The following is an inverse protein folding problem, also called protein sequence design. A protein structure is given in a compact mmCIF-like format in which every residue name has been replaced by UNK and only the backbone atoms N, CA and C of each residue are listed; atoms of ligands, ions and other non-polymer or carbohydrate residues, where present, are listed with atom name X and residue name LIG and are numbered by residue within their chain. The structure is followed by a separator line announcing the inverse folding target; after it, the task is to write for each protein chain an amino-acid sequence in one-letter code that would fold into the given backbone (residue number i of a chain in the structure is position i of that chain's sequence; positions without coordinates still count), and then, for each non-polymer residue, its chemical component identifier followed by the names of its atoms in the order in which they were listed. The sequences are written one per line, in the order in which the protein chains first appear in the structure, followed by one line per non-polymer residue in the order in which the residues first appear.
data_IF_785178932181
#
_entry.id   IF_785178932181
#
_cell.length_a   1.000
_cell.length_b   1.000
_cell.length_c   1.000
_cell.angle_alpha   90.00
_cell.angle_beta   90.00
_cell.angle_gamma   90.00
#
_symmetry.space_group_name_H-M   'P 1'
#
loop_
_entity.id
_entity.type
_entity.pdbx_description
1 polymer ?
#
# COMPACT_ATOMS: atom_id res chain seq x y z
N UNK A 1 17.74 5.97 -4.62
CA UNK A 1 16.51 6.78 -4.39
C UNK A 1 15.21 5.77 -5.02
N UNK A 2 15.40 4.40 -4.34
CA UNK A 2 13.79 3.65 -4.80
C UNK A 2 12.62 4.13 -4.43
N UNK A 3 11.72 4.60 -5.83
CA UNK A 3 10.56 4.71 -5.43
C UNK A 3 9.43 4.33 -5.03
N UNK A 4 8.57 4.14 -4.07
CA UNK A 4 7.59 3.45 -3.49
C UNK A 4 6.43 4.15 -3.92
N UNK A 5 5.13 2.97 -3.96
CA UNK A 5 4.05 3.06 -3.20
C UNK A 5 3.09 2.30 -2.74
N UNK A 6 2.33 2.78 -2.36
CA UNK A 6 0.95 1.53 -1.21
C UNK A 6 -0.06 1.83 -1.80
N UNK A 7 -0.75 0.37 -2.16
CA UNK A 7 -2.32 0.36 -2.48
C UNK A 7 -2.39 -0.11 -0.73
N UNK A 8 -3.75 0.95 -0.53
CA UNK A 8 -4.36 0.84 1.22
C UNK A 8 -5.49 -0.06 0.97
N UNK A 9 -6.34 -0.03 2.10
CA UNK A 9 -7.38 -0.49 2.35
C UNK A 9 -8.73 1.19 2.41
N UNK A 10 -9.41 1.02 1.31
CA UNK A 10 -10.73 2.04 1.63
C UNK A 10 -11.25 1.91 3.07
N UNK A 11 -11.93 1.21 3.21
CA UNK A 11 -12.67 1.31 4.53
C UNK A 11 -11.90 1.22 5.83
N UNK A 12 -10.58 0.60 5.96
CA UNK A 12 -10.01 1.42 7.12
C UNK A 12 -9.31 2.81 7.61
N UNK A 13 -8.81 2.91 6.14
CA UNK A 13 -8.45 4.41 6.10
C UNK A 13 -9.37 5.65 6.29
N UNK A 14 -10.89 5.44 5.39
CA UNK A 14 -11.56 6.29 5.86
C UNK A 14 -12.69 6.47 6.90
N UNK A 15 -13.05 5.37 8.06
CA UNK A 15 -13.25 5.25 9.04
C UNK A 15 -12.06 5.52 10.44
N UNK A 16 -11.01 6.31 10.10
CA UNK A 16 -9.63 6.75 10.81
C UNK A 16 -8.88 5.48 11.46
N UNK A 17 -9.51 4.26 11.38
CA UNK A 17 -8.63 3.52 11.58
C UNK A 17 -7.27 3.10 11.71
N UNK A 18 -6.66 4.03 10.44
CA UNK A 18 -5.38 3.60 9.84
C UNK A 18 -4.78 4.96 9.93
N UNK A 19 -4.77 6.09 10.68
CA UNK A 19 -4.95 7.59 10.66
C UNK A 19 -3.50 8.25 10.08
N UNK A 20 -3.53 8.96 9.03
CA UNK A 20 -2.48 9.04 7.99
C UNK A 20 -1.55 8.60 7.47
N UNK A 21 -2.04 7.34 7.65
CA UNK A 21 -0.92 5.92 7.65
C UNK A 21 0.15 6.01 8.13
N UNK A 22 0.42 6.49 9.56
CA UNK A 22 1.15 6.80 10.75
C UNK A 22 2.61 5.39 10.41
N UNK A 23 1.58 4.40 11.05
CA UNK A 23 2.35 2.87 10.93
C UNK A 23 3.09 2.60 9.77
N UNK A 24 2.77 2.95 8.41
CA UNK A 24 3.16 2.66 7.28
C UNK A 24 4.73 3.61 7.07
N UNK A 25 4.13 5.11 7.59
CA UNK A 25 5.52 5.72 6.92
C UNK A 25 6.63 5.06 8.43
N UNK A 26 6.30 5.37 9.44
CA UNK A 26 6.81 5.07 10.80
C UNK A 26 7.98 3.61 10.21
N UNK A 27 6.77 2.75 10.09
CA UNK A 27 7.81 1.23 9.30
C UNK A 27 8.78 1.88 8.50
N UNK A 28 8.64 2.32 7.41
CA UNK A 28 9.49 2.82 6.22
C UNK A 28 10.64 3.26 7.25
N UNK A 29 10.75 4.11 7.84
CA UNK A 29 11.65 5.02 8.28
C UNK A 29 12.46 4.33 9.64
N UNK A 30 11.88 3.41 10.15
CA UNK A 30 12.68 2.21 10.92
C UNK A 30 12.95 1.04 9.90
N UNK A 31 12.90 1.18 8.72
CA UNK A 31 12.75 -0.06 8.10
C UNK A 31 12.32 -1.54 8.70
N UNK A 32 10.79 -1.70 9.20
CA UNK A 32 10.41 -2.22 9.82
C UNK A 32 9.61 -3.18 8.75
N UNK A 33 9.31 -4.34 9.09
CA UNK A 33 8.45 -5.35 8.29
C UNK A 33 8.51 -5.54 7.30
N UNK A 34 7.73 -5.32 6.05
CA UNK A 34 8.22 -5.56 4.50
C UNK A 34 8.90 -4.59 4.22
N UNK A 35 9.83 -3.48 4.73
CA UNK A 35 10.49 -2.34 4.68
C UNK A 35 11.54 -2.83 5.09
N UNK A 36 12.14 -3.87 5.64
CA UNK A 36 13.39 -4.34 6.03
C UNK A 36 14.18 -5.01 4.56
N UNK A 37 13.44 -5.25 3.68
CA UNK A 37 14.40 -5.26 2.65
C UNK A 37 14.67 -3.99 1.66
N UNK A 38 14.72 -3.01 2.62
CA UNK A 38 14.98 -1.38 1.99
C UNK A 38 16.01 -1.35 3.25
N UNK A 39 16.89 -1.73 4.10
CA UNK A 39 17.72 -1.34 4.93
C UNK A 39 19.10 -1.04 4.21
N UNK A 40 19.40 -1.39 3.10
CA UNK A 40 20.59 -0.47 2.45
C UNK A 40 20.56 0.19 1.29
N UNK A 41 18.78 0.74 0.92
CA UNK A 41 18.47 1.45 0.18
C UNK A 41 18.18 2.93 0.27
N UNK A 42 18.32 3.78 -0.05
CA UNK A 42 17.45 5.17 0.02
C UNK A 42 16.24 5.03 -0.65
N UNK A 43 14.62 4.85 0.00
CA UNK A 43 13.32 4.78 -0.51
C UNK A 43 12.14 5.67 0.28
N UNK A 44 11.66 6.00 -0.91
CA UNK A 44 10.75 7.01 -0.47
C UNK A 44 9.17 6.61 -0.94
N UNK A 45 8.45 7.12 -0.40
CA UNK A 45 6.98 6.76 -0.98
C UNK A 45 6.47 7.76 -1.42
N UNK A 46 5.86 8.02 -2.48
CA UNK A 46 5.71 8.86 -3.96
C UNK A 46 4.05 9.07 -3.93
N UNK A 47 3.05 8.09 -3.06
CA UNK A 47 1.71 7.73 -3.23
C UNK A 47 1.27 6.61 -2.00
N UNK A 48 0.19 6.89 -1.46
CA UNK A 48 -0.71 6.11 -0.70
C UNK A 48 -2.21 5.86 -1.64
N UNK A 49 -2.85 5.40 -2.60
CA UNK A 49 -3.66 5.30 -3.18
C UNK A 49 -4.63 4.10 -2.81
N UNK A 50 -6.51 3.83 -2.62
CA UNK A 50 -6.96 3.49 -1.90
C UNK A 50 -7.58 1.79 -2.97
N UNK A 51 -7.67 0.91 -2.23
CA UNK A 51 -8.09 -0.25 -3.22
C UNK A 51 -9.89 -0.10 -3.88
N UNK A 52 -10.42 1.14 -3.69
CA UNK A 52 -11.75 1.29 -4.27
C UNK A 52 -12.85 0.59 -3.47
N UNK A 53 -12.57 0.11 -2.31
CA UNK A 53 -13.71 0.02 -1.22
C UNK A 53 -14.14 -1.93 -1.79
N UNK A 54 -14.93 -2.15 -0.79
CA UNK A 54 -15.61 -3.18 -0.60
C UNK A 54 -17.10 -3.63 -1.43
N UNK A 55 -17.33 -2.68 -2.01
CA UNK A 55 -18.95 -2.84 -2.90
C UNK A 55 -18.01 -2.56 -4.18
N UNK A 56 -16.94 -2.57 -4.75
CA UNK A 56 -16.29 -2.56 -5.37
C UNK A 56 -15.35 -3.59 -6.06
N UNK A 57 -15.21 -3.66 -7.21
CA UNK A 57 -14.80 -4.73 -8.13
C UNK A 57 -13.05 -4.60 -7.94
N UNK A 58 -12.49 -5.72 -8.70
CA UNK A 58 -10.83 -5.25 -8.52
C UNK A 58 -10.56 -4.16 -9.68
N UNK A 59 -11.17 -3.85 -10.59
CA UNK A 59 -11.17 -2.95 -11.57
C UNK A 59 -10.94 -1.44 -11.00
N UNK A 60 -11.58 -1.21 -9.89
CA UNK A 60 -11.49 0.21 -9.25
C UNK A 60 -10.05 0.18 -8.50
N UNK A 61 -9.63 -0.69 -8.00
CA UNK A 61 -8.28 -0.39 -7.41
C UNK A 61 -7.19 -0.09 -8.91
N UNK A 62 -7.57 -0.77 -9.82
CA UNK A 62 -6.52 -0.33 -11.49
C UNK A 62 -6.76 1.09 -11.80
N UNK A 63 -7.78 1.34 -11.56
CA UNK A 63 -8.25 3.07 -11.80
C UNK A 63 -7.66 3.38 -10.80
N UNK A 64 -7.80 3.28 -9.53
CA UNK A 64 -7.07 4.11 -8.59
C UNK A 64 -5.50 4.66 -8.57
N UNK A 65 -4.95 3.43 -9.34
CA UNK A 65 -3.18 3.48 -9.26
C UNK A 65 -3.34 3.79 -11.00
N UNK A 66 -4.02 3.96 -11.90
CA UNK A 66 -3.87 4.50 -13.26
C UNK A 66 -4.18 5.95 -13.41
N UNK A 67 -4.73 6.41 -12.41
CA UNK A 67 -5.17 7.76 -12.00
C UNK A 67 -3.85 8.55 -10.78
N UNK A 68 -3.31 7.89 -9.98
CA UNK A 68 -2.27 8.09 -9.41
C UNK A 68 -0.81 8.07 -10.55
N UNK A 69 -0.97 6.80 -11.55
CA UNK A 69 0.16 7.46 -12.59
C UNK A 69 0.14 8.43 -13.25
N UNK A 70 -1.08 9.01 -14.10
CA UNK A 70 -0.89 9.65 -14.67
C UNK A 70 -0.94 11.34 -13.90
N UNK A 71 -0.94 11.41 -12.73
CA UNK A 71 -0.36 12.36 -11.67
C UNK A 71 1.18 11.97 -11.85
N UNK A 72 1.51 10.82 -11.65
CA UNK A 72 3.18 11.11 -11.94
C UNK A 72 3.58 11.49 -13.18
N UNK A 73 3.05 11.06 -14.16
CA UNK A 73 3.88 11.48 -15.28
C UNK A 73 3.89 12.36 -15.92
N UNK A 74 3.05 13.38 -15.26
CA UNK A 74 2.85 14.47 -15.64
C UNK A 74 3.85 15.83 -14.58
N UNK A 75 4.21 15.43 -13.72
CA UNK A 75 6.14 15.49 -13.08
C UNK A 75 7.03 14.53 -13.38
N UNK A 76 6.86 13.74 -14.36
CA UNK A 76 8.36 13.04 -15.26
C UNK A 76 8.78 11.95 -13.86
N UNK A 77 7.50 11.38 -13.22
CA UNK A 77 8.06 10.86 -12.10
C UNK A 77 7.36 9.35 -12.39
N UNK A 78 7.79 8.33 -11.87
CA UNK A 78 7.59 6.54 -11.69
C UNK A 78 7.65 6.14 -10.35
N UNK A 79 6.85 5.23 -10.11
CA UNK A 79 7.59 3.93 -9.21
C UNK A 79 8.13 2.87 -9.44
N UNK A 80 9.11 2.45 -8.71
CA UNK A 80 9.81 0.86 -8.71
C UNK A 80 8.90 -0.48 -8.23
N UNK A 81 8.45 0.20 -7.37
CA UNK A 81 7.92 -0.90 -6.29
C UNK A 81 6.30 -0.10 -6.02
N UNK A 82 5.31 -1.38 -5.87
CA UNK A 82 4.10 -1.35 -5.64
C UNK A 82 4.08 -1.81 -4.12
N UNK A 83 3.49 -1.60 -3.00
CA UNK A 83 3.70 -2.39 -1.81
C UNK A 83 1.77 -2.28 -2.12
N UNK A 84 1.02 -3.73 -1.30
CA UNK A 84 -0.17 -4.15 -0.82
C UNK A 84 -0.07 -3.83 0.61
N UNK A 85 -0.94 -2.83 0.63
CA UNK A 85 -1.01 -2.55 2.45
C UNK A 85 -1.50 -3.89 3.14
N UNK A 86 -0.40 -3.49 4.59
CA UNK A 86 -0.90 -4.66 5.30
C UNK A 86 -2.17 -4.83 6.08
N UNK A 87 -2.90 -3.96 6.15
CA UNK A 87 -4.56 -3.66 6.09
C UNK A 87 -5.26 -4.47 5.17
N UNK A 88 -5.03 -4.45 3.86
CA UNK A 88 -5.46 -5.29 3.04
C UNK A 88 -5.11 -6.97 3.25
N UNK A 89 -3.65 -6.91 3.47
CA UNK A 89 -3.15 -8.37 3.65
C UNK A 89 -4.23 -9.22 5.12
N UNK A 90 -4.20 -8.60 5.89
CA UNK A 90 -5.24 -9.06 6.83
C UNK A 90 -6.46 -9.07 6.70
N UNK A 91 -6.96 -7.98 6.38
CA UNK A 91 -9.17 -7.80 6.70
C UNK A 91 -9.33 -7.79 5.40
N UNK A 92 -8.89 -8.23 4.10
CA UNK A 92 -9.76 -7.61 3.04
C UNK A 92 -9.69 -9.08 2.42
N UNK A 93 -11.27 -9.30 2.19
CA UNK A 93 -11.79 -10.83 2.46
C UNK A 93 -11.46 -10.99 0.14
N UNK A 94 -11.40 -9.60 -0.25
CA UNK A 94 -10.73 -9.95 -2.11
C UNK A 94 -9.23 -9.91 -1.95
N UNK A 95 -8.68 -9.62 -1.61
CA UNK A 95 -7.47 -9.24 -1.60
C UNK A 95 -7.14 -10.24 -2.68
N UNK A 96 -7.07 -11.18 -3.03
CA UNK A 96 -6.66 -12.61 -4.05
C UNK A 96 -6.95 -11.94 -5.96
N UNK A 97 -8.54 -11.49 -5.77
CA UNK A 97 -8.94 -11.28 -7.10
C UNK A 97 -8.21 -9.71 -7.29
N UNK A 98 -8.01 -8.61 -6.10
CA UNK A 98 -6.73 -7.44 -6.99
C UNK A 98 -5.93 -7.80 -6.96
N UNK A 99 -4.90 -8.30 -5.43
CA UNK A 99 -3.83 -8.54 -6.15
C UNK A 99 -3.37 -9.46 -7.82
N UNK A 100 -4.04 -10.42 -8.13
CA UNK A 100 -3.81 -10.77 -9.38
C UNK A 100 -4.85 -10.09 -10.41
N UNK A 101 -5.38 -8.79 -10.53
CA UNK A 101 -5.30 -8.01 -11.20
C UNK A 101 -3.95 -7.13 -11.20
N UNK A 102 -3.52 -6.29 -9.93
CA UNK A 102 -2.50 -5.68 -9.55
C UNK A 102 -1.28 -6.56 -10.67
N UNK A 103 -1.02 -7.59 -10.28
CA UNK A 103 0.01 -8.14 -10.99
C UNK A 103 -0.07 -8.55 -11.95
N UNK A 104 -0.91 -8.08 -12.73
CA UNK A 104 -1.24 -8.87 -14.62
C UNK A 104 -1.25 -7.46 -15.19
N UNK A 105 -1.39 -6.11 -14.53
CA UNK A 105 -1.24 -4.73 -15.13
C UNK A 105 -0.41 -4.17 -14.85
N UNK A 106 0.27 -4.13 -13.94
CA UNK A 106 1.20 -3.40 -12.75
C UNK A 106 2.57 -2.91 -13.92
N UNK A 107 2.96 -4.55 -13.84
CA UNK A 107 4.73 -4.19 -14.97
C UNK A 107 5.42 -3.92 -14.01
N UNK A 108 5.39 -3.81 -12.72
CA UNK A 108 6.56 -3.48 -11.83
C UNK A 108 6.30 -4.91 -10.77
N UNK A 109 7.46 -4.72 -9.78
CA UNK A 109 7.57 -5.16 -8.56
C UNK A 109 6.07 -5.19 -7.69
N UNK A 110 5.30 -6.24 -7.41
CA UNK A 110 4.36 -5.98 -5.97
C UNK A 110 4.87 -6.93 -5.03
N UNK A 111 4.84 -5.99 -4.12
CA UNK A 111 5.10 -6.33 -2.38
C UNK A 111 4.00 -6.50 -1.79
N UNK A 112 3.70 -8.27 -1.45
CA UNK A 112 2.25 -8.33 -0.34
C UNK A 112 2.80 -7.89 0.90
N UNK A 113 2.92 -6.95 1.58
CA UNK A 113 2.75 -6.16 2.83
C UNK A 113 3.10 -4.96 3.30
N UNK A 114 2.99 -3.91 4.33
CA UNK A 114 4.01 -2.96 4.71
C UNK A 114 4.59 -3.22 6.55
N UNK A 115 3.84 -2.46 7.10
CA UNK A 115 4.21 -2.38 8.83
C UNK A 115 3.55 -3.95 9.08
N UNK A 116 4.83 -4.23 10.33
CA UNK A 116 4.40 -5.50 10.91
C UNK A 116 3.48 -5.18 12.32
N UNK A 117 3.27 -3.67 12.54
CA UNK A 117 2.23 -3.66 13.91
C UNK A 117 1.12 -3.98 13.89
N UNK A 118 0.61 -4.53 15.13
CA UNK A 118 -0.39 -5.11 15.45
C UNK A 118 -0.96 -4.48 16.90
N UNK A 119 -2.28 -4.15 17.40
CA UNK A 119 -2.26 -3.94 18.80
C UNK A 119 -1.99 -5.39 19.71
N UNK A 120 -0.71 -5.15 20.82
CA UNK A 120 -0.91 -6.29 21.32
C UNK A 120 -1.55 -6.61 22.24
N UNK A 121 -2.34 -6.50 22.90
CA UNK A 121 -3.58 -5.63 23.40
C UNK A 121 -4.75 -4.99 23.13
N UNK A 122 -6.11 -5.26 23.60
CA UNK A 122 -6.98 -4.19 23.49
C UNK A 122 -7.69 -3.58 24.91
N UNK A 123 -7.38 -4.84 25.91
CA UNK A 123 -8.09 -4.63 27.00
C UNK A 123 -7.27 -5.15 28.34
N UNK A 124 -5.61 -5.41 27.80
CA UNK A 124 -4.92 -5.74 29.08
C UNK A 124 -3.32 -5.35 28.82
N UNK A 125 -2.51 -4.91 29.94
CA UNK A 125 -0.91 -4.97 30.03
C UNK A 125 -0.44 -6.14 28.64
#
# INVERSE_FOLDING_TARGET
MKKIAILACKMIREQNLCPADAKCLVALSRKEGEFERYKNDDVSILGIMDCGGCEGNKTRAICSLLLFKTQLVALKENIDVLHIGTCMMKFCPRKDDIIAAVKEKAGIEIIEGTHKYAPPTIFGN
#
